data_IF_786403283721
#
_entry.id   IF_786403283721
#
_cell.length_a   1.000
_cell.length_b   1.000
_cell.length_c   1.000
_cell.angle_alpha   90.00
_cell.angle_beta   90.00
_cell.angle_gamma   90.00
#
_symmetry.space_group_name_H-M   'P 1'
#
loop_
_entity.id
_entity.type
_entity.pdbx_description
1 polymer ?
#
# COMPACT_ATOMS: atom_id res chain seq x y z
N UNK A 1 25.49 -30.22 -16.27
CA UNK A 1 25.05 -29.56 -15.31
C UNK A 1 25.56 -28.02 -15.35
N UNK A 2 26.43 -27.73 -15.42
CA UNK A 2 27.18 -26.31 -15.75
C UNK A 2 27.03 -25.84 -17.25
N UNK A 3 26.82 -26.83 -18.35
CA UNK A 3 26.46 -26.22 -20.02
C UNK A 3 25.06 -26.03 -19.76
N UNK A 4 24.08 -26.74 -19.18
CA UNK A 4 23.00 -26.00 -18.92
C UNK A 4 22.45 -24.99 -18.36
N UNK A 5 23.19 -24.49 -17.19
CA UNK A 5 23.52 -23.26 -16.88
C UNK A 5 23.42 -22.18 -17.62
N UNK A 6 25.01 -22.28 -18.36
CA UNK A 6 25.18 -21.78 -19.01
C UNK A 6 24.20 -21.46 -20.50
N UNK A 7 23.29 -22.61 -20.86
CA UNK A 7 22.16 -22.40 -21.78
C UNK A 7 21.03 -21.42 -21.21
N UNK A 8 20.57 -21.41 -20.49
CA UNK A 8 19.82 -20.95 -19.46
C UNK A 8 20.04 -19.53 -19.38
N UNK A 9 21.43 -19.09 -19.18
CA UNK A 9 22.13 -17.46 -18.97
C UNK A 9 21.84 -17.12 -20.58
N UNK A 10 22.43 -17.91 -21.57
CA UNK A 10 22.73 -17.60 -22.74
C UNK A 10 21.31 -17.21 -23.39
N UNK A 11 19.89 -18.16 -22.67
CA UNK A 11 18.47 -17.67 -22.92
C UNK A 11 18.12 -16.37 -22.46
N UNK A 12 18.51 -16.53 -21.44
CA UNK A 12 18.40 -15.12 -20.77
C UNK A 12 18.76 -13.85 -20.84
N UNK A 13 20.09 -14.34 -21.57
CA UNK A 13 21.21 -12.72 -21.99
C UNK A 13 20.38 -12.67 -23.47
N UNK A 14 19.87 -13.77 -24.13
CA UNK A 14 19.42 -13.76 -25.88
C UNK A 14 18.21 -12.96 -25.52
N UNK A 15 17.06 -14.13 -24.84
CA UNK A 15 15.69 -13.52 -24.50
C UNK A 15 15.52 -11.70 -24.75
N UNK A 16 16.76 -11.37 -23.69
CA UNK A 16 16.54 -9.41 -23.53
C UNK A 16 16.94 -8.33 -24.87
N UNK A 17 17.40 -9.39 -25.30
CA UNK A 17 18.33 -8.70 -26.89
C UNK A 17 17.07 -9.01 -27.80
N UNK A 18 16.24 -10.30 -28.17
CA UNK A 18 15.75 -10.41 -29.08
C UNK A 18 14.04 -9.85 -29.47
N UNK A 19 13.20 -9.99 -27.78
CA UNK A 19 12.40 -9.47 -27.42
C UNK A 19 11.78 -8.15 -26.86
N UNK A 20 12.64 -7.12 -27.79
CA UNK A 20 12.89 -5.79 -27.99
C UNK A 20 11.59 -5.27 -28.76
N UNK A 21 11.02 -6.04 -29.25
CA UNK A 21 9.90 -5.85 -30.53
C UNK A 21 8.63 -6.13 -30.16
N UNK A 22 8.36 -6.56 -29.72
CA UNK A 22 6.80 -7.18 -28.99
C UNK A 22 6.29 -6.66 -27.52
N UNK A 23 6.53 -4.91 -27.75
CA UNK A 23 5.62 -4.20 -26.52
C UNK A 23 4.66 -4.26 -26.70
N UNK A 24 3.78 -5.15 -25.86
CA UNK A 24 2.53 -4.74 -25.19
C UNK A 24 2.75 -3.80 -24.15
N UNK A 25 2.19 -2.69 -25.10
CA UNK A 25 2.63 -1.17 -24.97
C UNK A 25 1.74 -0.90 -23.61
N UNK A 26 2.01 -1.58 -22.21
CA UNK A 26 1.35 -1.16 -21.03
C UNK A 26 2.03 0.35 -20.69
N UNK A 27 0.85 1.18 -21.22
CA UNK A 27 1.79 2.48 -20.79
C UNK A 27 1.56 2.64 -18.92
N UNK A 28 2.64 2.83 -18.72
CA UNK A 28 2.74 2.61 -17.26
C UNK A 28 2.74 4.65 -16.87
N UNK A 29 1.66 4.11 -16.21
CA UNK A 29 0.85 5.95 -15.72
C UNK A 29 2.60 6.32 -14.75
N UNK A 30 2.12 8.01 -14.56
CA UNK A 30 3.31 8.67 -14.22
C UNK A 30 2.88 9.01 -13.06
N UNK A 31 3.97 8.93 -12.05
CA UNK A 31 3.67 8.82 -10.56
C UNK A 31 2.72 10.06 -10.48
N UNK A 32 2.74 11.25 -11.31
CA UNK A 32 1.54 12.64 -10.85
C UNK A 32 -0.07 11.77 -11.33
N UNK A 33 -0.05 11.06 -12.44
CA UNK A 33 -1.03 10.79 -12.60
C UNK A 33 -2.01 9.29 -11.55
N UNK A 34 -0.88 8.85 -11.09
CA UNK A 34 -1.33 7.95 -9.54
C UNK A 34 -1.32 8.90 -8.55
N UNK A 35 -0.78 9.83 -8.21
CA UNK A 35 -1.02 10.85 -6.85
C UNK A 35 -2.09 10.96 -7.23
N UNK A 36 -2.74 11.64 -8.38
CA UNK A 36 -3.78 13.03 -8.84
C UNK A 36 -5.09 11.91 -8.90
N UNK A 37 -4.86 10.56 -9.02
CA UNK A 37 -6.21 9.59 -9.14
C UNK A 37 -6.57 9.16 -7.49
N UNK A 38 -5.52 9.42 -7.24
CA UNK A 38 -5.28 8.89 -5.38
C UNK A 38 -6.76 9.10 -5.33
N UNK A 39 -7.89 8.05 -4.52
CA UNK A 39 -9.08 8.32 -3.63
C UNK A 39 -9.06 7.78 -2.48
N UNK A 40 -9.34 8.34 -1.23
CA UNK A 40 -9.33 7.48 0.07
C UNK A 40 -10.99 7.02 -0.40
N UNK A 41 -11.04 6.00 0.38
CA UNK A 41 -12.44 4.52 0.23
C UNK A 41 -13.39 5.06 0.91
N UNK A 42 -13.66 6.39 1.90
CA UNK A 42 -14.01 6.93 3.00
C UNK A 42 -14.73 8.85 2.29
N UNK A 43 -16.04 8.79 2.01
CA UNK A 43 -16.31 10.42 2.06
C UNK A 43 -16.80 10.95 3.20
N UNK A 44 -16.32 12.04 3.00
CA UNK A 44 -17.03 12.70 3.97
C UNK A 44 -18.22 13.86 3.84
N UNK A 45 -19.48 13.99 4.51
CA UNK A 45 -20.40 15.08 4.25
C UNK A 45 -19.82 16.29 5.10
N UNK A 46 -19.63 17.56 5.09
CA UNK A 46 -19.61 18.35 6.06
C UNK A 46 -20.53 19.27 6.37
N UNK A 47 -20.82 20.37 7.40
CA UNK A 47 -22.35 20.97 7.75
C UNK A 47 -21.62 22.43 6.98
N UNK A 48 -22.15 23.42 6.64
CA UNK A 48 -22.16 24.82 6.41
C UNK A 48 -20.70 25.37 6.67
N UNK A 49 -20.52 25.17 8.60
CA UNK A 49 -19.27 25.65 8.85
C UNK A 49 -18.10 24.85 8.04
N UNK A 50 -18.02 24.01 8.16
CA UNK A 50 -16.65 22.45 7.32
C UNK A 50 -16.36 21.84 8.91
N UNK A 51 -17.80 21.49 9.40
CA UNK A 51 -17.65 20.65 10.21
C UNK A 51 -17.95 19.20 10.35
N UNK A 52 -17.07 18.47 10.64
CA UNK A 52 -17.62 16.90 9.74
C UNK A 52 -18.90 16.24 10.58
N UNK A 53 -19.99 15.92 9.58
CA UNK A 53 -21.26 15.51 9.76
C UNK A 53 -21.40 13.77 9.93
N UNK A 54 -21.00 13.42 8.86
CA UNK A 54 -21.04 11.68 8.64
C UNK A 54 -19.86 11.04 7.71
N UNK A 55 -19.04 10.36 7.81
CA UNK A 55 -18.57 9.58 7.23
C UNK A 55 -18.73 8.34 6.34
N UNK A 56 -18.71 7.72 5.35
CA UNK A 56 -19.31 6.81 4.10
C UNK A 56 -18.26 5.89 3.56
N UNK A 57 -17.94 4.74 3.90
CA UNK A 57 -17.49 4.36 3.28
C UNK A 57 -17.76 3.77 1.75
N UNK A 58 -17.39 4.04 0.52
CA UNK A 58 -18.00 3.85 -0.57
C UNK A 58 -17.25 2.78 -0.85
N UNK A 59 -16.62 2.22 -0.82
CA UNK A 59 -15.31 0.97 -1.51
C UNK A 59 -15.63 0.14 -0.15
N UNK A 60 -16.52 -1.06 0.31
CA UNK A 60 -15.95 -2.38 0.86
C UNK A 60 -15.09 -3.02 0.67
N UNK A 61 -14.16 -2.86 -0.15
CA UNK A 61 -12.82 -3.78 -0.79
C UNK A 61 -11.63 -3.27 -0.12
N UNK A 62 -12.09 -2.18 -0.30
CA UNK A 62 -10.72 -1.60 0.04
C UNK A 62 -10.93 -0.21 1.13
N UNK A 63 -9.68 -0.48 2.17
CA UNK A 63 -9.74 0.63 2.96
C UNK A 63 -8.13 1.91 2.89
N UNK A 64 -8.95 2.49 2.28
CA UNK A 64 -7.61 3.91 1.71
C UNK A 64 -8.42 5.21 2.92
N UNK A 65 -6.69 5.39 3.55
CA UNK A 65 -6.69 6.78 4.13
C UNK A 65 -6.21 7.92 3.28
N UNK A 66 -6.24 9.35 3.19
CA UNK A 66 -5.19 10.13 2.86
C UNK A 66 -3.76 9.40 2.35
N UNK A 67 -3.05 9.58 1.33
CA UNK A 67 -2.42 10.07 0.78
C UNK A 67 -1.26 10.08 1.80
N UNK A 68 0.09 8.87 2.26
CA UNK A 68 0.72 9.65 3.52
C UNK A 68 2.20 9.58 2.58
N UNK A 69 2.28 10.86 2.77
CA UNK A 69 3.87 11.83 2.44
C UNK A 69 5.15 11.35 2.57
N UNK A 70 5.95 11.58 2.18
CA UNK A 70 7.54 10.48 2.22
C UNK A 70 7.75 11.54 3.89
N UNK A 71 7.73 12.54 3.84
CA UNK A 71 8.06 13.15 5.45
C UNK A 71 7.36 12.66 6.98
N UNK A 72 6.26 11.98 6.15
CA UNK A 72 5.69 11.48 7.15
C UNK A 72 5.89 9.64 7.57
N UNK A 73 6.87 9.05 7.00
CA UNK A 73 7.09 7.31 7.18
C UNK A 73 8.33 8.13 8.21
N UNK A 74 8.21 6.74 8.88
CA UNK A 74 9.03 6.48 10.27
C UNK A 74 10.19 6.33 9.95
N UNK A 75 11.21 6.91 10.15
CA UNK A 75 12.46 6.57 10.03
C UNK A 75 13.19 4.05 10.10
N UNK A 76 12.48 4.14 11.40
CA UNK A 76 12.45 2.77 11.66
C UNK A 76 11.59 2.30 10.50
N UNK A 77 10.62 2.70 10.21
CA UNK A 77 9.89 1.39 9.20
C UNK A 77 10.83 1.66 8.02
N UNK A 78 11.32 2.63 7.42
CA UNK A 78 12.19 2.50 6.15
C UNK A 78 13.29 1.63 6.31
N UNK A 79 14.29 1.47 7.18
CA UNK A 79 15.25 1.01 7.83
C UNK A 79 14.72 -0.57 7.75
N UNK A 80 13.42 -1.16 8.74
CA UNK A 80 13.15 -2.53 8.50
C UNK A 80 12.76 -2.74 6.79
N UNK A 81 12.07 -1.92 6.41
CA UNK A 81 11.38 -2.07 4.54
C UNK A 81 12.47 -2.44 4.01
N UNK A 82 13.36 -1.64 3.99
CA UNK A 82 14.63 -1.95 2.92
C UNK A 82 15.11 -3.38 3.61
N UNK A 83 16.02 -3.50 4.83
CA UNK A 83 16.36 -4.57 5.41
C UNK A 83 15.48 -5.83 5.07
N UNK A 84 14.31 -5.77 4.95
CA UNK A 84 13.21 -6.53 4.79
C UNK A 84 12.95 -7.30 3.65
N UNK A 85 12.47 -6.07 2.56
CA UNK A 85 11.91 -6.16 1.57
C UNK A 85 13.52 -6.33 0.21
N UNK A 86 14.20 -5.42 0.25
CA UNK A 86 14.61 -4.50 -0.70
C UNK A 86 16.44 -4.11 0.05
N UNK A 87 17.54 -4.58 0.38
CA UNK A 87 18.16 -3.89 0.82
C UNK A 87 18.88 -3.46 0.04
N UNK A 88 19.10 -3.36 -1.31
CA UNK A 88 19.70 -2.66 -2.44
C UNK A 88 19.05 -1.62 -3.24
N UNK A 89 17.65 -1.22 -2.62
CA UNK A 89 16.39 -0.64 -2.97
C UNK A 89 17.47 0.77 -4.40
N UNK A 90 18.31 1.61 -3.13
CA UNK A 90 18.89 2.58 -4.13
C UNK A 90 20.15 2.17 -5.15
N UNK A 91 20.58 0.95 -5.31
CA UNK A 91 22.09 0.45 -6.62
C UNK A 91 21.51 -0.27 -7.60
N UNK A 92 19.39 -0.44 -7.26
CA UNK A 92 19.28 -0.95 -8.55
C UNK A 92 18.46 -0.23 -9.39
N UNK A 93 18.35 -0.60 -10.76
CA UNK A 93 16.96 0.17 -11.60
C UNK A 93 16.13 -1.21 -11.53
N UNK A 94 14.62 -1.63 -10.49
CA UNK A 94 13.80 -2.35 -10.62
C UNK A 94 14.49 -3.48 -10.47
N UNK A 95 15.31 -4.31 -10.76
CA UNK A 95 15.72 -5.59 -10.47
C UNK A 95 16.89 -5.77 -10.05
N UNK A 96 16.98 -6.34 -9.01
CA UNK A 96 18.30 -6.79 -7.91
C UNK A 96 18.99 -8.15 -8.83
N UNK A 97 19.70 -8.00 -9.68
CA UNK A 97 20.21 -9.29 -10.34
C UNK A 97 21.26 -9.95 -9.17
N UNK A 98 21.53 -9.18 -8.06
CA UNK A 98 22.68 -9.71 -7.40
C UNK A 98 21.90 -10.92 -6.24
N UNK A 99 20.46 -9.83 -5.62
CA UNK A 99 19.68 -11.09 -4.83
C UNK A 99 19.05 -11.68 -5.87
N UNK A 100 18.84 -11.81 -6.95
CA UNK A 100 18.22 -12.87 -7.77
C UNK A 100 19.39 -14.64 -7.44
N UNK A 101 20.41 -13.84 -8.06
CA UNK A 101 21.76 -14.93 -8.48
C UNK A 101 21.68 -15.12 -6.44
N UNK A 102 21.56 -14.98 -5.90
CA UNK A 102 21.89 -15.26 -4.26
C UNK A 102 20.82 -16.20 -4.10
N UNK A 103 19.32 -15.57 -4.36
CA UNK A 103 18.27 -16.35 -4.25
C UNK A 103 17.89 -18.16 -4.60
N UNK A 104 18.62 -17.77 -5.96
CA UNK A 104 18.98 -19.20 -6.94
C UNK A 104 19.80 -20.24 -6.15
N UNK A 105 21.06 -19.13 -6.03
CA UNK A 105 22.04 -20.25 -5.09
C UNK A 105 21.77 -20.97 -3.71
N UNK A 106 20.89 -19.91 -2.85
CA UNK A 106 20.61 -20.48 -1.58
C UNK A 106 19.45 -21.37 -1.89
N UNK A 107 18.22 -21.70 -2.84
CA UNK A 107 17.66 -22.59 -3.28
C UNK A 107 18.38 -24.02 -3.54
N UNK A 108 19.23 -23.62 -4.34
CA UNK A 108 19.75 -24.93 -4.81
C UNK A 108 20.36 -25.69 -3.55
N UNK A 109 21.00 -25.00 -2.62
CA UNK A 109 21.87 -25.42 -1.45
C UNK A 109 20.67 -25.82 -0.43
N UNK A 110 19.47 -25.58 -0.87
CA UNK A 110 18.65 -26.14 0.52
C UNK A 110 17.93 -25.15 1.85
N UNK A 111 18.69 -23.83 1.69
CA UNK A 111 18.68 -22.96 2.17
C UNK A 111 17.52 -21.24 1.60
N UNK A 112 15.96 -21.69 1.42
CA UNK A 112 15.43 -20.66 1.12
C UNK A 112 14.96 -20.09 2.01
N UNK A 113 15.60 -18.93 2.39
CA UNK A 113 14.96 -17.62 3.16
C UNK A 113 15.35 -16.12 2.92
N UNK A 114 15.29 -16.30 1.64
CA UNK A 114 15.46 -14.99 0.80
C UNK A 114 14.47 -14.81 -0.45
N UNK A 115 13.76 -13.89 -0.54
CA UNK A 115 12.63 -13.17 -1.54
C UNK A 115 14.15 -12.76 -2.52
N UNK A 116 13.82 -12.67 -3.45
CA UNK A 116 14.62 -11.50 -5.34
C UNK A 116 13.07 -10.86 -5.30
N UNK A 117 12.26 -10.65 -5.29
CA UNK A 117 11.34 -9.31 -5.59
C UNK A 117 11.50 -8.29 -5.00
N UNK A 118 11.95 -6.89 -5.59
CA UNK A 118 12.22 -5.53 -5.08
C UNK A 118 11.19 -5.00 -4.95
N UNK A 119 11.09 -3.92 -4.15
CA UNK A 119 10.34 -2.98 -3.74
C UNK A 119 9.40 -2.31 -5.61
N UNK A 120 10.49 -1.92 -6.60
CA UNK A 120 10.21 -1.82 -7.77
C UNK A 120 9.32 -2.98 -8.64
N UNK A 121 9.41 -4.12 -8.41
CA UNK A 121 9.14 -5.23 -8.73
C UNK A 121 7.71 -5.76 -8.23
N UNK A 122 7.35 -5.69 -6.76
CA UNK A 122 5.76 -5.86 -5.78
C UNK A 122 5.11 -4.37 -6.33
N UNK A 123 5.42 -3.22 -6.70
CA UNK A 123 4.65 -2.28 -7.01
C UNK A 123 3.97 -2.37 -8.41
N UNK A 124 4.90 -2.62 -9.96
CA UNK A 124 4.75 -3.37 -10.62
C UNK A 124 3.17 -4.67 -10.71
N UNK A 125 3.70 -5.61 -10.04
CA UNK A 125 2.93 -6.52 -9.62
C UNK A 125 1.56 -5.88 -9.17
N UNK A 126 1.34 -4.92 -8.15
CA UNK A 126 0.18 -3.74 -7.74
C UNK A 126 -0.60 -3.65 -9.29
N UNK A 127 0.30 -2.87 -10.12
CA UNK A 127 -0.28 -2.32 -11.20
C UNK A 127 -0.94 -3.13 -12.18
N UNK A 128 -0.46 -4.66 -12.64
CA UNK A 128 -0.82 -5.92 -13.55
C UNK A 128 -2.05 -6.24 -12.65
N UNK A 129 -2.11 -6.22 -11.09
CA UNK A 129 -3.43 -6.64 -10.71
C UNK A 129 -3.01 -8.33 -9.95
N UNK A 130 -1.59 -8.23 -10.35
CA UNK A 130 -1.42 -10.22 -9.95
C UNK A 130 -1.60 -10.32 -8.40
N UNK A 131 -2.35 -11.87 -8.43
CA UNK A 131 -2.49 -11.90 -7.18
C UNK A 131 -1.71 -12.70 -6.36
N UNK A 132 -1.54 -12.64 -5.28
CA UNK A 132 -0.77 -13.02 -4.28
C UNK A 132 -0.66 -14.72 -4.34
N UNK A 133 0.17 -15.35 -4.60
CA UNK A 133 0.02 -17.22 -4.75
C UNK A 133 -0.03 -17.46 -5.66
N UNK A 134 -0.32 -17.02 -7.12
CA UNK A 134 -0.47 -16.93 -8.57
C UNK A 134 1.10 -17.48 -8.85
N UNK A 135 1.72 -18.25 -9.07
CA UNK A 135 3.32 -18.20 -8.64
C UNK A 135 3.70 -18.15 -10.58
N UNK A 136 2.96 -17.78 -11.16
CA UNK A 136 3.14 -17.91 -13.24
C UNK A 136 4.75 -16.90 -13.08
N UNK A 137 5.71 -18.39 -13.38
CA UNK A 137 7.20 -17.18 -13.84
C UNK A 137 6.97 -16.46 -14.53
N UNK A 138 5.61 -16.09 -15.45
CA UNK A 138 5.40 -15.33 -16.54
C UNK A 138 4.88 -13.55 -15.94
N UNK A 139 4.22 -14.16 -14.89
CA UNK A 139 4.23 -12.89 -14.14
C UNK A 139 5.14 -12.02 -13.28
N UNK A 140 5.78 -13.30 -13.37
CA UNK A 140 7.50 -12.49 -12.85
C UNK A 140 8.22 -11.94 -13.60
N UNK A 141 8.19 -12.36 -14.74
CA UNK A 141 9.05 -11.52 -15.97
C UNK A 141 8.09 -10.11 -16.08
N UNK A 142 6.80 -10.30 -16.61
CA UNK A 142 6.47 -9.22 -16.48
C UNK A 142 6.19 -7.51 -15.27
N UNK A 143 6.15 -8.29 -14.20
CA UNK A 143 6.36 -7.67 -12.84
C UNK A 143 8.21 -6.85 -13.28
N UNK A 144 9.17 -7.82 -13.87
CA UNK A 144 10.51 -7.18 -14.03
C UNK A 144 10.44 -6.15 -14.97
N UNK A 145 10.02 -6.41 -16.06
CA UNK A 145 9.90 -5.53 -17.34
C UNK A 145 9.34 -3.90 -16.67
N UNK A 146 7.74 -4.10 -16.33
CA UNK A 146 7.16 -3.18 -15.61
C UNK A 146 7.82 -2.59 -14.59
N UNK A 147 8.58 -3.22 -13.94
CA UNK A 147 9.53 -2.39 -12.96
C UNK A 147 10.75 -1.27 -13.23
N UNK A 148 11.53 -2.24 -14.69
CA UNK A 148 12.43 -1.16 -14.99
C UNK A 148 11.61 -0.09 -15.71
N UNK A 149 10.65 -0.05 -16.36
CA UNK A 149 9.69 0.75 -17.13
C UNK A 149 9.41 1.99 -16.08
N UNK A 150 8.71 1.40 -14.80
CA UNK A 150 8.63 2.31 -13.56
C UNK A 150 10.18 3.03 -13.39
N UNK A 151 11.33 2.56 -13.23
CA UNK A 151 12.30 3.01 -12.64
C UNK A 151 13.28 3.51 -13.67
N UNK A 152 12.32 4.40 -14.99
CA UNK A 152 13.01 4.68 -16.21
C UNK A 152 12.17 6.36 -15.96
N UNK A 153 11.18 6.50 -15.02
CA UNK A 153 10.41 7.98 -15.18
C UNK A 153 9.75 8.06 -13.73
N UNK A 154 10.25 7.12 -12.79
CA UNK A 154 10.03 7.39 -11.34
C UNK A 154 10.91 7.51 -11.03
N UNK A 155 11.23 8.24 -9.46
CA UNK A 155 12.58 8.61 -8.47
C UNK A 155 11.90 7.64 -7.82
N UNK A 156 13.42 6.91 -7.31
CA UNK A 156 13.18 6.37 -6.04
C UNK A 156 12.37 6.35 -4.71
N UNK A 157 11.86 8.06 -4.53
CA UNK A 157 11.15 8.16 -3.43
C UNK A 157 9.73 8.68 -4.03
N UNK A 158 9.39 8.03 -5.02
CA UNK A 158 8.01 8.19 -5.68
C UNK A 158 7.89 6.64 -5.61
N UNK A 159 8.51 6.05 -6.49
CA UNK A 159 8.64 4.61 -5.79
C UNK A 159 8.07 3.90 -4.67
N UNK A 160 9.25 4.21 -4.14
CA UNK A 160 8.67 3.93 -2.06
C UNK A 160 7.26 4.47 -2.13
N UNK A 161 6.89 5.70 -1.68
CA UNK A 161 5.87 6.17 -1.43
C UNK A 161 4.85 5.79 -1.91
N UNK A 162 5.10 5.49 -3.64
CA UNK A 162 3.38 5.13 -4.02
C UNK A 162 3.30 3.39 -3.62
N UNK A 163 4.80 2.81 -3.50
CA UNK A 163 4.26 1.36 -2.97
C UNK A 163 3.78 1.35 -1.80
N UNK A 164 4.14 2.37 -1.00
CA UNK A 164 3.45 2.07 0.60
C UNK A 164 2.41 2.75 0.93
N UNK A 165 1.49 3.63 -0.65
CA UNK A 165 0.34 4.01 -0.42
C UNK A 165 -0.29 2.83 -1.42
N UNK A 166 -0.19 1.96 -1.88
CA UNK A 166 -0.87 1.34 -2.91
C UNK A 166 -1.20 -0.21 -2.26
N UNK A 167 0.39 -0.37 -1.37
CA UNK A 167 0.41 -2.30 -1.08
C UNK A 167 -0.77 -1.99 0.45
N UNK A 168 -1.69 -3.07 0.27
CA UNK A 168 -2.36 -3.83 1.08
C UNK A 168 -1.49 -4.61 2.29
N UNK A 169 -1.65 -4.01 3.26
CA UNK A 169 -1.09 -4.48 4.50
C UNK A 169 -1.72 -5.33 5.24
N UNK A 170 -3.18 -5.57 5.42
CA UNK A 170 -4.07 -6.24 6.05
C UNK A 170 -5.75 -6.07 6.00
N UNK A 171 -6.36 -7.23 5.96
CA UNK A 171 -7.59 -6.97 5.42
C UNK A 171 -8.10 -6.07 4.35
N UNK A 172 -8.96 -4.78 4.29
CA UNK A 172 -8.81 -4.07 3.71
C UNK A 172 -8.01 -2.84 3.61
N UNK A 173 -7.59 -2.91 4.72
CA UNK A 173 -6.13 -1.63 5.06
C UNK A 173 -5.10 -1.84 3.74
N UNK A 174 -5.35 -0.76 3.05
CA UNK A 174 -4.12 -0.30 1.48
C UNK A 174 -3.90 0.95 2.06
N UNK A 175 -2.64 0.96 1.91
CA UNK A 175 -1.92 2.47 2.60
C UNK A 175 -0.99 2.23 3.79
N UNK A 176 -0.02 3.20 4.06
CA UNK A 176 0.39 2.76 5.56
C UNK A 176 -0.50 3.50 6.19
N UNK A 177 -0.78 4.89 6.47
CA UNK A 177 -1.87 5.66 6.63
C UNK A 177 -2.98 4.80 7.18
N UNK A 178 -3.89 3.88 6.35
CA UNK A 178 -4.97 3.06 6.50
C UNK A 178 -4.04 1.95 7.63
N UNK A 179 -3.59 1.18 7.25
CA UNK A 179 -2.72 0.49 8.13
C UNK A 179 -2.47 1.23 9.68
N UNK A 180 -2.02 2.02 9.78
CA UNK A 180 -0.94 2.83 10.93
C UNK A 180 -2.81 3.35 12.05
N UNK A 181 -3.65 3.90 11.44
CA UNK A 181 -4.96 4.48 11.83
C UNK A 181 -5.71 3.14 12.44
N UNK A 182 -5.55 1.74 11.10
CA UNK A 182 -6.51 0.78 11.67
C UNK A 182 -5.52 -0.35 12.40
N UNK A 183 -4.78 -0.51 12.87
CA UNK A 183 -4.50 -1.42 14.05
C UNK A 183 -3.70 -0.57 15.11
N UNK A 184 -3.19 0.61 14.84
CA UNK A 184 -2.84 1.41 16.42
C UNK A 184 -3.55 2.58 16.58
N UNK A 185 -4.07 3.22 15.91
CA UNK A 185 -5.08 4.15 15.85
C UNK A 185 -4.21 5.63 16.01
N UNK A 186 -3.03 5.65 15.21
CA UNK A 186 -2.12 6.47 15.22
C UNK A 186 -1.67 7.04 13.67
N UNK A 187 -0.84 8.02 13.24
CA UNK A 187 -0.87 8.55 11.88
C UNK A 187 0.60 8.16 11.59
N UNK A 188 0.62 7.80 10.78
CA UNK A 188 1.95 7.06 10.18
C UNK A 188 3.10 7.65 11.00
N UNK A 189 3.52 8.80 11.15
CA UNK A 189 4.61 9.83 12.17
C UNK A 189 4.68 9.52 13.17
N UNK A 190 3.96 8.82 14.11
CA UNK A 190 3.95 8.85 15.40
C UNK A 190 3.62 7.79 15.67
N UNK A 191 4.15 6.67 14.69
CA UNK A 191 3.93 5.10 14.91
C UNK A 191 5.07 4.61 15.92
N UNK A 192 5.60 3.92 16.73
CA UNK A 192 6.52 3.40 17.71
C UNK A 192 7.60 2.88 16.76
N UNK A 193 8.63 2.35 16.94
CA UNK A 193 9.82 1.42 16.41
C UNK A 193 8.82 -0.14 16.28
N UNK A 194 8.17 -0.33 17.57
CA UNK A 194 7.77 -2.20 17.60
C UNK A 194 6.73 -1.82 16.28
N UNK A 195 5.61 -0.76 16.40
CA UNK A 195 4.51 -0.46 15.33
C UNK A 195 4.92 -0.61 13.80
N UNK A 196 6.11 0.14 13.71
CA UNK A 196 6.69 0.62 12.58
C UNK A 196 7.17 -0.93 11.95
N UNK A 197 7.93 -1.69 13.05
CA UNK A 197 8.56 -3.08 12.94
C UNK A 197 7.48 -4.29 12.60
N UNK A 198 6.45 -3.97 12.95
CA UNK A 198 5.48 -5.02 12.54
C UNK A 198 4.60 -5.08 11.67
N UNK A 199 4.54 -3.60 10.92
CA UNK A 199 3.61 -3.44 9.55
C UNK A 199 4.42 -3.80 8.70
N UNK A 200 5.99 -4.13 8.78
CA UNK A 200 6.77 -3.89 7.86
C UNK A 200 6.78 -5.45 7.90
N UNK A 201 6.80 -6.39 9.34
CA UNK A 201 7.16 -7.90 9.06
C UNK A 201 5.60 -8.34 8.96
N UNK A 202 4.36 -7.64 8.46
CA UNK A 202 3.44 -8.07 7.85
C UNK A 202 3.03 -8.36 6.28
N UNK A 203 4.15 -7.36 6.02
CA UNK A 203 3.81 -7.21 3.96
C UNK A 203 4.28 -8.57 3.47
N UNK A 204 4.41 -9.74 3.77
CA UNK A 204 4.77 -10.62 2.85
C UNK A 204 3.88 -11.66 2.87
N UNK A 205 3.24 -12.02 4.17
CA UNK A 205 2.06 -12.19 4.82
C UNK A 205 0.81 -11.55 5.57
N UNK A 206 0.13 -10.70 4.80
CA UNK A 206 -1.16 -9.90 5.53
C UNK A 206 -1.79 -10.67 6.49
N UNK A 207 -2.20 -11.80 6.21
CA UNK A 207 -2.64 -12.67 6.64
C UNK A 207 -2.53 -13.72 8.12
N UNK A 208 -1.20 -13.05 8.49
CA UNK A 208 -0.76 -13.78 9.29
C UNK A 208 -1.47 -13.98 10.55
N UNK A 209 -1.29 -14.71 11.73
CA UNK A 209 -1.68 -14.95 12.81
C UNK A 209 -0.67 -13.60 13.86
N UNK A 210 -1.01 -13.35 14.87
CA UNK A 210 -0.34 -12.49 15.77
C UNK A 210 1.13 -12.89 16.43
N UNK A 211 1.18 -14.68 16.72
CA UNK A 211 1.94 -15.22 16.73
C UNK A 211 2.88 -15.74 15.47
N UNK A 212 2.50 -15.77 14.46
CA UNK A 212 3.75 -15.37 13.15
C UNK A 212 4.21 -14.18 13.01
N UNK A 213 3.59 -13.22 13.19
CA UNK A 213 4.10 -11.99 12.81
C UNK A 213 4.87 -11.37 14.21
N UNK A 214 4.60 -11.86 15.50
CA UNK A 214 5.60 -11.43 16.55
C UNK A 214 6.54 -12.59 16.07
N UNK A 215 7.07 -13.17 15.84
CA UNK A 215 8.65 -14.13 15.72
C UNK A 215 8.76 -13.41 14.45
N UNK A 216 8.19 -12.99 13.21
CA UNK A 216 9.06 -12.75 12.18
C UNK A 216 9.51 -10.91 12.69
N UNK A 217 8.56 -9.89 13.68
CA UNK A 217 8.85 -8.80 14.04
C UNK A 217 9.99 -8.85 14.62
N UNK A 218 10.45 -10.18 15.87
CA UNK A 218 11.49 -9.99 16.17
C UNK A 218 12.83 -10.33 15.68
N UNK A 219 12.79 -11.32 14.56
CA UNK A 219 13.67 -11.77 13.84
C UNK A 219 14.31 -10.51 12.75
N UNK A 220 13.44 -9.22 12.63
CA UNK A 220 13.60 -8.39 12.26
C UNK A 220 14.12 -6.87 12.64
N UNK A 221 13.45 -6.91 13.95
CA UNK A 221 14.25 -6.24 15.06
C UNK A 221 15.76 -6.60 15.43
N UNK A 222 15.81 -7.80 15.12
CA UNK A 222 17.74 -8.36 15.24
C UNK A 222 18.23 -7.95 14.44
N UNK A 223 17.98 -7.42 12.98
CA UNK A 223 18.61 -7.27 12.40
C UNK A 223 19.02 -6.20 12.17
N UNK A 224 18.01 -5.16 12.82
CA UNK A 224 18.36 -3.63 12.55
C UNK A 224 19.19 -3.32 14.09
N UNK A 225 18.98 -4.01 15.05
CA UNK A 225 19.67 -3.94 15.77
C UNK A 225 18.99 -3.11 17.72
N UNK A 226 17.65 -3.72 17.01
CA UNK A 226 16.37 -3.15 18.21
C UNK A 226 15.97 -4.48 18.87
N UNK A 227 16.81 -5.22 19.25
CA UNK A 227 16.53 -6.85 19.63
C UNK A 227 15.67 -6.63 21.54
N UNK A 228 15.92 -5.73 22.24
CA UNK A 228 15.34 -5.34 23.10
C UNK A 228 14.05 -5.64 22.90
N UNK A 229 13.26 -5.00 21.77
CA UNK A 229 12.26 -4.49 21.51
C UNK A 229 10.96 -6.67 21.57
N UNK A 230 12.23 -7.56 21.21
CA UNK A 230 11.54 -8.62 21.10
C UNK A 230 9.95 -9.22 21.62
N UNK A 231 10.26 -8.30 23.44
CA UNK A 231 9.25 -8.90 24.33
C UNK A 231 7.55 -8.18 24.15
N UNK A 232 7.59 -7.27 23.35
CA UNK A 232 7.03 -6.87 23.21
C UNK A 232 6.02 -6.83 21.52
N UNK A 233 6.41 -7.81 21.05
CA UNK A 233 5.45 -7.89 19.48
C UNK A 233 4.79 -8.55 20.11
N UNK A 234 4.23 -9.78 20.60
CA UNK A 234 3.34 -10.18 21.15
C UNK A 234 2.08 -10.11 21.34
N UNK A 235 2.10 -9.02 21.82
CA UNK A 235 1.17 -8.61 22.88
C UNK A 235 0.81 -6.77 21.67
N UNK A 236 1.72 -6.27 21.34
CA UNK A 236 1.55 -5.33 20.06
C UNK A 236 0.69 -6.20 19.25
N UNK A 237 0.77 -7.34 18.64
CA UNK A 237 0.66 -7.93 17.58
C UNK A 237 -0.71 -8.31 17.87
N UNK A 238 -1.32 -8.99 19.12
CA UNK A 238 -2.77 -8.72 19.41
C UNK A 238 -3.22 -8.10 19.93
N UNK A 239 -2.78 -7.19 20.55
CA UNK A 239 -3.97 -5.67 19.87
C UNK A 239 -4.59 -5.38 18.98
N UNK A 240 -2.89 -4.98 17.90
CA UNK A 240 -3.33 -4.62 16.36
C UNK A 240 -4.14 -5.50 15.87
N UNK A 241 -4.38 -6.89 15.86
CA UNK A 241 -5.23 -7.48 15.07
C UNK A 241 -6.55 -7.67 15.87
N UNK A 242 -6.44 -7.68 16.96
CA UNK A 242 -8.04 -7.82 17.67
C UNK A 242 -8.95 -6.69 17.36
N UNK A 243 -8.18 -5.74 16.68
CA UNK A 243 -9.06 -4.29 17.12
C UNK A 243 -9.43 -3.87 15.72
N UNK A 244 -9.33 -4.59 14.37
CA UNK A 244 -9.60 -4.15 13.45
C UNK A 244 -10.75 -3.61 12.93
N UNK A 245 -11.64 -3.89 13.87
CA UNK A 245 -13.02 -3.53 13.35
C UNK A 245 -13.27 -1.93 14.17
N UNK A 246 -12.43 -1.03 14.90
CA UNK A 246 -12.55 -0.48 15.50
C UNK A 246 -12.40 1.08 14.33
N UNK A 247 -12.10 1.55 13.38
CA UNK A 247 -12.18 2.71 12.98
C UNK A 247 -13.83 2.19 12.21
N UNK A 248 -14.09 3.42 12.77
CA UNK A 248 -16.00 3.52 12.42
C UNK A 248 -16.02 3.48 10.66
N UNK A 249 -16.78 2.50 10.14
CA UNK A 249 -17.32 2.77 8.65
C UNK A 249 -17.82 4.03 8.63
N UNK A 250 -18.63 4.37 9.24
CA UNK A 250 -19.67 5.44 9.89
C UNK A 250 -19.28 6.11 11.29
N UNK A 251 -19.13 7.66 10.98
CA UNK A 251 -18.91 8.02 12.27
C UNK A 251 -19.88 9.28 12.18
N UNK A 252 -21.20 10.03 12.86
CA UNK A 252 -22.41 10.88 12.61
C UNK A 252 -23.32 10.55 12.64
N UNK A 253 -24.15 12.00 12.85
CA UNK A 253 -25.88 11.55 13.26
C UNK A 253 -26.74 11.00 12.12
N UNK A 254 -26.39 11.38 11.04
CA UNK A 254 -27.41 10.91 9.99
C UNK A 254 -26.82 10.46 8.68
N UNK A 255 -26.98 8.86 9.05
CA UNK A 255 -26.25 7.71 8.09
C UNK A 255 -27.04 7.82 7.04
N UNK A 256 -28.56 7.53 7.01
CA UNK A 256 -29.13 7.09 6.57
C UNK A 256 -29.37 7.88 5.08
N UNK A 257 -29.66 9.50 5.90
CA UNK A 257 -29.76 10.78 5.00
C UNK A 257 -28.36 11.00 3.68
N UNK A 258 -27.09 10.45 4.65
CA UNK A 258 -26.06 10.70 4.15
C UNK A 258 -25.54 9.57 3.12
N UNK A 259 -26.55 8.32 2.95
CA UNK A 259 -26.41 7.26 1.96
C UNK A 259 -27.42 7.64 0.97
N UNK A 260 -28.49 8.53 1.44
CA UNK A 260 -29.18 9.04 -0.27
C UNK A 260 -28.75 9.82 -0.88
N UNK A 261 -28.51 10.91 -0.16
CA UNK A 261 -27.67 12.01 -0.90
C UNK A 261 -26.19 11.73 -1.60
N UNK A 262 -25.57 10.23 -0.75
CA UNK A 262 -24.47 9.92 -1.32
C UNK A 262 -24.59 9.13 -3.25
N UNK A 263 -25.98 8.43 -3.10
CA UNK A 263 -26.64 7.70 -4.32
C UNK A 263 -27.06 8.68 -4.87
N UNK A 264 -27.27 9.68 -4.63
CA UNK A 264 -27.97 10.66 -6.00
C UNK A 264 -27.44 12.13 -6.27
N UNK A 265 -26.14 11.95 -5.33
CA UNK A 265 -24.98 12.78 -6.12
C UNK A 265 -23.47 12.46 -5.61
N UNK A 266 -22.95 11.76 -6.73
CA UNK A 266 -21.78 11.22 -6.51
C UNK A 266 -20.80 11.68 -6.78
N UNK A 267 -20.44 12.82 -7.18
CA UNK A 267 -19.47 14.54 -7.44
C UNK A 267 -19.86 15.71 -6.76
N UNK A 268 -20.49 15.33 -5.49
CA UNK A 268 -20.69 16.00 -4.33
C UNK A 268 -19.31 15.77 -3.55
N UNK A 269 -18.29 14.82 -3.78
CA UNK A 269 -16.94 14.68 -3.17
C UNK A 269 -15.94 15.78 -2.78
N UNK A 270 -15.59 15.76 -1.60
CA UNK A 270 -14.49 16.61 -1.49
C UNK A 270 -13.23 15.36 -2.11
N UNK A 271 -13.25 15.46 -3.33
CA UNK A 271 -12.38 15.02 -3.91
C UNK A 271 -11.12 14.86 -3.66
N UNK A 272 -10.29 15.51 -2.85
CA UNK A 272 -8.86 15.38 -2.82
C UNK A 272 -8.36 15.40 -1.84
N UNK A 273 -9.29 14.56 -0.86
CA UNK A 273 -8.23 14.91 1.10
C UNK A 273 -7.32 16.32 1.18
N UNK A 274 -7.86 16.93 0.52
CA UNK A 274 -7.05 18.32 0.62
C UNK A 274 -8.22 19.75 0.83
N UNK A 275 -8.91 19.70 1.97
CA UNK A 275 -9.68 20.86 1.82
C UNK A 275 -9.46 21.81 0.30
N UNK A 276 -10.72 21.40 -0.14
CA UNK A 276 -10.96 22.77 -0.54
C UNK A 276 -12.51 22.95 -0.98
N UNK A 277 -12.92 23.93 -0.16
CA UNK A 277 -14.07 24.95 -0.41
C UNK A 277 -14.54 24.93 -1.84
N UNK A 278 -15.53 24.49 -1.75
CA UNK A 278 -16.70 24.66 -3.57
C UNK A 278 -17.99 23.88 -3.09
N UNK A 279 -18.15 23.00 -1.98
CA UNK A 279 -19.53 22.36 -1.75
C UNK A 279 -20.37 23.42 -1.33
N UNK A 280 -19.93 24.46 -0.79
CA UNK A 280 -21.39 25.69 -0.12
C UNK A 280 -22.40 26.28 -0.74
N UNK A 281 -21.99 26.10 -2.32
CA UNK A 281 -22.64 26.92 -3.04
C UNK A 281 -23.59 25.96 -3.34
N UNK A 282 -23.84 24.52 -3.67
CA UNK A 282 -24.81 24.10 -4.19
C UNK A 282 -25.87 23.21 -2.61
N UNK A 283 -25.19 22.59 -1.95
CA UNK A 283 -25.50 22.54 -0.79
C UNK A 283 -26.64 23.54 -0.02
N UNK A 284 -26.68 24.58 0.01
CA UNK A 284 -27.26 25.92 0.37
C UNK A 284 -28.86 26.10 -0.42
N UNK A 285 -28.40 25.92 -1.68
CA UNK A 285 -29.33 25.84 -2.68
C UNK A 285 -30.46 25.05 -2.50
N UNK A 286 -29.94 23.53 -2.30
CA UNK A 286 -30.70 21.75 -1.81
C UNK A 286 -30.89 22.36 -0.60
N UNK A 287 -30.67 22.88 0.26
CA UNK A 287 -31.14 23.05 1.73
C UNK A 287 -32.41 23.68 2.24
N UNK A 288 -32.61 25.19 0.97
CA UNK A 288 -33.59 26.20 1.22
C UNK A 288 -34.83 25.12 0.76
N UNK A 289 -34.11 24.26 -0.48
CA UNK A 289 -35.51 23.84 -0.82
C UNK A 289 -36.15 22.85 0.20
N UNK A 290 -35.54 22.02 0.79
CA UNK A 290 -35.76 20.83 1.88
C UNK A 290 -36.65 21.92 3.17
N UNK A 291 -35.93 22.40 3.63
CA UNK A 291 -36.47 24.08 4.36
C UNK A 291 -38.11 24.08 3.96
N UNK A 292 -37.88 24.43 2.68
CA UNK A 292 -39.65 25.18 2.26
C UNK A 292 -40.14 23.69 2.77
N UNK A 293 -40.22 22.91 1.97
CA UNK A 293 -41.19 21.40 2.33
C UNK A 293 -41.06 21.05 3.58
N UNK A 294 -40.49 21.02 4.48
CA UNK A 294 -40.47 20.93 6.38
C UNK A 294 -41.53 21.77 6.78
N UNK A 295 -41.46 23.06 6.51
CA UNK A 295 -42.28 24.34 7.50
C UNK A 295 -43.39 25.41 6.31
N UNK A 296 -43.87 24.02 5.31
CA UNK A 296 -44.97 24.55 5.03
C UNK A 296 -45.80 23.45 5.01
N UNK A 297 -45.86 22.57 5.97
CA UNK A 297 -47.24 22.10 6.13
C UNK A 297 -48.10 22.34 7.72
#
# INVERSE_FOLDING_TARGET
MIRLILWLLSIFLYTNLLFSEEEKNTEIPSYKEIRNSYRPSDGVILDHHGRILQTIRWNVRERKLSWTEEGEIPETFLLALFLQEDKRFFEHSGVDRIAILGSIKDRLFGNSRRGASTLSMQLAGIFLGTKPGQRNIFDKWEQMRTAQKIEKTWTKNEILTAYLNLTQFRGELRGLRAASRGLFQKEPSTLSDTESILLVAMLPYPGASYKVLAKRSCILAKKIQKEELCDYFESVAKKAISKINNLPSTEGIAYHVALKIFRENPEIFSIDGKLKRQSILIFNGKLQKLQKIIYTD
#
